data_IF_343649950895
#
_entry.id   IF_343649950895
#
_cell.length_a   1.000
_cell.length_b   1.000
_cell.length_c   1.000
_cell.angle_alpha   90.00
_cell.angle_beta   90.00
_cell.angle_gamma   90.00
#
_symmetry.space_group_name_H-M   'P 1'
#
loop_
_entity.id
_entity.type
_entity.pdbx_description
1 polymer ?
#
# COMPACT_ATOMS: atom_id res chain seq x y z
N UNK A 1 -5.05 2.40 10.58
CA UNK A 1 -5.75 1.38 11.18
C UNK A 1 -5.54 0.91 12.55
N UNK A 2 -6.94 1.72 13.61
CA UNK A 2 -7.07 1.25 14.80
C UNK A 2 -7.26 -0.05 15.71
N UNK A 3 -6.92 -0.19 16.43
CA UNK A 3 -7.66 -1.71 16.97
C UNK A 3 -7.44 -1.83 18.84
N UNK A 4 -9.10 -1.55 18.70
CA UNK A 4 -9.49 -1.46 20.37
C UNK A 4 -9.96 -2.98 20.73
N UNK A 5 -9.16 -3.46 21.82
CA UNK A 5 -9.49 -4.83 22.40
C UNK A 5 -9.94 -4.71 23.52
N UNK A 6 -11.19 -5.40 23.67
CA UNK A 6 -12.28 -5.25 24.69
C UNK A 6 -12.66 -6.34 25.57
N UNK A 7 -12.35 -6.15 26.79
CA UNK A 7 -13.75 -6.92 27.68
C UNK A 7 -15.05 -7.12 27.38
N UNK A 8 -15.01 -8.37 26.61
CA UNK A 8 -16.77 -8.52 26.65
C UNK A 8 -17.44 -8.82 28.04
N UNK A 9 -17.02 -9.44 29.25
CA UNK A 9 -17.57 -9.49 30.21
C UNK A 9 -17.77 -7.61 31.10
N UNK A 10 -16.75 -7.23 31.14
CA UNK A 10 -16.39 -6.00 31.35
C UNK A 10 -16.44 -4.59 31.42
N UNK A 11 -16.55 -4.83 29.77
CA UNK A 11 -16.99 -4.12 28.60
C UNK A 11 -16.18 -2.67 29.11
N UNK A 12 -14.72 -2.91 29.10
CA UNK A 12 -13.83 -2.50 29.69
C UNK A 12 -12.48 -2.46 28.38
N UNK A 13 -11.79 -1.50 27.62
CA UNK A 13 -10.64 -0.97 27.04
C UNK A 13 -9.42 -1.99 27.47
N UNK A 14 -8.85 -3.00 26.89
CA UNK A 14 -7.74 -3.79 27.24
C UNK A 14 -6.23 -3.54 27.26
N UNK A 15 -6.90 -3.29 25.41
CA UNK A 15 -5.96 -3.00 24.83
C UNK A 15 -5.99 -1.98 24.01
N UNK A 16 -5.37 -0.71 23.83
CA UNK A 16 -5.49 0.10 22.29
C UNK A 16 -4.33 0.57 21.25
N UNK A 17 -4.47 0.16 20.01
CA UNK A 17 -3.32 0.42 19.27
C UNK A 17 -3.74 0.68 17.84
N UNK A 18 -2.65 2.00 17.42
CA UNK A 18 -2.80 1.82 16.20
C UNK A 18 -1.39 1.71 14.74
N UNK A 19 -1.59 1.38 13.82
CA UNK A 19 -0.95 0.39 13.05
C UNK A 19 -1.14 1.89 11.52
N UNK A 20 0.11 2.22 11.05
CA UNK A 20 0.18 2.76 10.32
C UNK A 20 1.17 2.18 9.27
N UNK A 21 0.83 2.35 8.07
CA UNK A 21 1.45 2.06 6.82
C UNK A 21 1.77 3.01 5.93
N UNK A 22 2.56 2.90 5.04
CA UNK A 22 2.77 3.97 3.75
C UNK A 22 2.61 2.88 2.55
N UNK A 23 2.07 3.50 1.28
CA UNK A 23 2.53 2.99 0.52
C UNK A 23 2.84 3.45 -1.08
N UNK A 24 3.88 3.50 -1.25
CA UNK A 24 4.28 4.23 -2.63
C UNK A 24 4.51 3.78 -4.05
N UNK A 25 3.85 4.25 -4.88
CA UNK A 25 3.68 4.20 -6.66
C UNK A 25 3.97 5.56 -6.95
N UNK A 26 5.04 4.94 -8.10
CA UNK A 26 4.93 6.24 -9.20
C UNK A 26 5.20 5.38 -10.49
N UNK A 27 4.59 6.00 -11.10
CA UNK A 27 3.87 5.61 -12.76
C UNK A 27 4.85 6.69 -13.95
N UNK A 28 5.56 6.22 -14.61
CA UNK A 28 6.45 7.33 -15.71
C UNK A 28 6.02 6.86 -17.04
N UNK A 29 5.62 8.10 -17.67
CA UNK A 29 4.71 8.01 -19.07
C UNK A 29 5.04 9.36 -19.24
N UNK A 30 5.46 9.49 -20.88
CA UNK A 30 6.38 10.03 -21.57
C UNK A 30 5.32 9.63 -23.39
N UNK A 31 5.65 11.20 -23.84
CA UNK A 31 4.95 11.45 -25.42
C UNK A 31 6.47 12.60 -25.71
N UNK A 32 6.77 11.93 -26.99
CA UNK A 32 7.69 12.60 -27.96
C UNK A 32 7.11 13.19 -29.35
N UNK A 33 7.36 14.13 -30.02
CA UNK A 33 6.88 14.68 -30.76
C UNK A 33 8.48 15.23 -31.60
N UNK A 34 9.04 15.51 -32.68
CA UNK A 34 10.02 15.58 -33.29
C UNK A 34 11.27 14.88 -33.83
N UNK A 35 12.46 15.43 -33.61
CA UNK A 35 13.80 14.15 -33.94
C UNK A 35 14.15 12.97 -33.38
N UNK A 36 13.95 11.70 -33.44
CA UNK A 36 13.84 11.04 -32.27
C UNK A 36 15.28 10.67 -31.98
N UNK A 37 15.89 11.18 -32.57
CA UNK A 37 17.67 11.09 -32.40
C UNK A 37 18.29 11.36 -31.47
N UNK A 38 17.50 12.26 -31.06
CA UNK A 38 17.83 13.32 -29.70
C UNK A 38 17.20 12.13 -28.02
N UNK A 39 16.71 11.22 -27.88
CA UNK A 39 16.03 10.19 -26.97
C UNK A 39 16.73 9.54 -26.79
N UNK A 40 17.47 9.07 -25.47
CA UNK A 40 17.92 8.05 -25.09
C UNK A 40 17.25 7.06 -25.01
N UNK A 41 17.78 5.72 -24.86
CA UNK A 41 17.17 4.41 -24.92
C UNK A 41 16.66 4.19 -23.35
N UNK A 42 16.22 4.93 -22.24
CA UNK A 42 15.86 4.94 -21.19
C UNK A 42 14.22 5.81 -21.63
N UNK A 43 14.60 7.15 -22.25
CA UNK A 43 13.06 7.84 -23.09
C UNK A 43 12.65 6.93 -23.72
N UNK A 44 13.05 6.23 -24.16
CA UNK A 44 12.17 5.26 -24.99
C UNK A 44 11.28 4.72 -24.37
N UNK A 45 11.96 3.93 -23.21
CA UNK A 45 11.70 2.83 -21.93
C UNK A 45 10.32 3.77 -21.91
N UNK A 46 10.48 4.83 -21.08
CA UNK A 46 9.07 5.49 -20.70
C UNK A 46 8.09 5.53 -21.84
N UNK A 47 8.33 6.11 -23.34
CA UNK A 47 7.71 6.37 -23.72
C UNK A 47 6.49 5.59 -24.34
N UNK A 48 7.63 4.39 -24.43
CA UNK A 48 7.06 2.94 -25.08
C UNK A 48 5.90 2.37 -23.69
N UNK A 49 5.99 2.58 -22.49
CA UNK A 49 5.07 2.24 -21.22
C UNK A 49 3.87 2.48 -21.43
N UNK A 50 3.01 2.72 -22.57
CA UNK A 50 1.32 2.91 -23.03
C UNK A 50 1.15 1.99 -22.14
N UNK A 51 1.08 1.16 -21.78
CA UNK A 51 0.46 -0.16 -21.38
C UNK A 51 0.69 -0.22 -19.59
N UNK A 52 1.23 0.40 -19.03
CA UNK A 52 1.01 1.46 -17.49
C UNK A 52 -0.72 1.19 -17.10
N UNK A 53 -0.96 0.05 -16.18
CA UNK A 53 -2.51 0.45 -16.22
C UNK A 53 -2.23 1.25 -14.85
N UNK A 54 -2.93 2.68 -15.00
CA UNK A 54 -2.81 3.01 -13.30
C UNK A 54 -3.24 2.62 -12.20
N UNK A 55 -2.06 2.45 -11.23
CA UNK A 55 -2.55 2.18 -10.17
C UNK A 55 -4.06 2.16 -9.37
N UNK A 56 -4.98 1.46 -9.42
CA UNK A 56 -6.03 2.06 -8.78
C UNK A 56 -6.00 2.31 -7.11
N UNK A 57 -7.28 2.84 -7.07
CA UNK A 57 -7.10 3.45 -5.21
C UNK A 57 -7.35 1.57 -4.33
N UNK A 58 -7.97 0.90 -5.00
CA UNK A 58 -7.94 -0.57 -4.70
C UNK A 58 -6.96 -1.23 -4.27
N UNK A 59 -6.45 -1.00 -5.66
CA UNK A 59 -5.08 -2.14 -5.61
C UNK A 59 -4.03 -1.29 -4.13
N UNK A 60 -4.08 0.01 -3.97
CA UNK A 60 -3.58 0.67 -2.72
C UNK A 60 -3.81 -0.30 -1.81
N UNK A 61 -4.89 -0.11 -1.60
CA UNK A 61 -5.97 -0.09 -0.25
C UNK A 61 -5.46 -1.83 -0.03
N UNK A 62 -5.68 -3.14 -1.49
CA UNK A 62 -5.33 -3.97 -1.00
C UNK A 62 -4.26 -4.57 -0.92
N UNK A 63 -3.68 -3.70 -1.12
CA UNK A 63 -1.51 -3.74 -0.64
C UNK A 63 -1.48 -3.19 0.74
N UNK A 64 -1.64 -1.91 1.20
CA UNK A 64 -2.49 -1.92 2.62
C UNK A 64 -2.57 -2.66 3.51
N UNK A 65 -3.85 -3.48 3.01
CA UNK A 65 -4.51 -4.32 3.61
C UNK A 65 -3.13 -5.45 3.61
N UNK A 66 -2.96 -5.77 2.78
CA UNK A 66 -1.92 -6.96 2.88
C UNK A 66 -0.76 -7.29 3.77
N UNK A 67 -0.37 -6.19 3.92
CA UNK A 67 0.74 -5.40 4.50
C UNK A 67 0.59 -5.20 6.99
N UNK A 68 -0.88 -4.70 6.26
CA UNK A 68 -1.16 -4.59 7.81
C UNK A 68 -1.88 -5.56 8.24
N UNK A 69 -2.51 -6.40 7.52
CA UNK A 69 -3.31 -7.64 8.33
C UNK A 69 -2.48 -8.38 9.12
N UNK A 70 -1.06 -9.13 8.90
CA UNK A 70 -0.30 -9.84 9.85
C UNK A 70 0.38 -9.55 10.99
N UNK A 71 0.43 -8.07 10.85
CA UNK A 71 0.64 -7.27 11.85
C UNK A 71 -0.03 -7.27 12.88
N UNK A 72 -1.12 -6.64 12.30
CA UNK A 72 -2.70 -6.74 13.29
C UNK A 72 -2.73 -7.75 14.56
N UNK A 73 -2.62 -9.34 13.23
CA UNK A 73 -3.38 -10.50 13.80
C UNK A 73 -2.20 -10.61 14.45
N UNK A 74 -0.95 -10.68 14.46
CA UNK A 74 -0.03 -10.88 15.38
C UNK A 74 -0.23 -10.02 16.59
N UNK A 75 0.12 -8.92 16.69
CA UNK A 75 -0.58 -7.69 17.54
C UNK A 75 -2.02 -8.63 18.75
N UNK A 76 -2.54 -9.01 18.12
CA UNK A 76 -4.18 -9.55 18.76
C UNK A 76 -3.69 -10.89 19.47
N UNK A 77 -3.04 -11.85 18.56
CA UNK A 77 -3.00 -12.98 18.85
C UNK A 77 -1.45 -13.15 20.45
N UNK A 78 -0.73 -12.26 20.34
CA UNK A 78 0.33 -11.46 21.48
C UNK A 78 -0.61 -11.38 22.92
N UNK A 79 -1.59 -10.40 22.49
CA UNK A 79 -2.25 -9.82 23.13
C UNK A 79 -3.48 -10.64 23.95
N UNK A 80 -3.78 -11.94 23.82
CA UNK A 80 -5.18 -12.64 23.86
C UNK A 80 -4.30 -13.79 24.48
N UNK A 81 -3.05 -14.33 25.03
CA UNK A 81 -2.49 -15.37 24.68
C UNK A 81 -2.98 -16.61 24.20
N UNK A 82 -3.20 -16.63 22.90
CA UNK A 82 -3.63 -17.62 22.03
C UNK A 82 -2.79 -18.37 21.04
#
# INVERSE_FOLDING_TARGET
MEVDIRDVINRKTVNFSSFQETYRWQDETGSYTGDSRALSQADWNIINNRNSQPMRREDVLQELYRKLYPRVLNHVRRYVEW
#
